data_IF_866169884942
#
_entry.id   IF_866169884942
#
_cell.length_a   1.000
_cell.length_b   1.000
_cell.length_c   1.000
_cell.angle_alpha   90.00
_cell.angle_beta   90.00
_cell.angle_gamma   90.00
#
_symmetry.space_group_name_H-M   'P 1'
#
loop_
_entity.id
_entity.type
_entity.pdbx_description
1 polymer ?
#
# COMPACT_ATOMS: atom_id res chain seq x y z
N UNK A 1 -5.57 1.87 -9.65
CA UNK A 1 -5.89 3.23 -10.14
C UNK A 1 -5.52 4.00 -8.50
N UNK A 2 -5.30 5.13 -8.45
CA UNK A 2 -5.17 6.09 -7.07
C UNK A 2 -5.72 7.25 -6.72
N UNK A 3 -6.50 7.23 -5.39
CA UNK A 3 -7.11 8.47 -4.96
C UNK A 3 -6.70 9.75 -5.36
N UNK A 4 -4.76 9.95 -5.06
CA UNK A 4 -4.68 11.31 -5.28
C UNK A 4 -3.36 11.21 -3.70
N UNK A 5 -2.66 11.84 -3.66
CA UNK A 5 -1.83 12.21 -2.47
C UNK A 5 -0.33 12.34 -2.79
N UNK A 6 0.27 12.46 -4.10
CA UNK A 6 1.24 13.12 -4.55
C UNK A 6 2.66 12.12 -4.19
N UNK A 7 2.71 10.41 -4.22
CA UNK A 7 3.42 9.48 -4.19
C UNK A 7 3.12 9.01 -5.85
N UNK A 8 2.88 9.82 -6.60
CA UNK A 8 2.35 8.92 -8.08
C UNK A 8 4.29 8.65 -8.57
N UNK A 9 4.91 9.73 -8.51
CA UNK A 9 6.38 9.67 -9.17
C UNK A 9 6.86 8.57 -8.51
N UNK A 10 7.00 7.80 -8.13
CA UNK A 10 7.29 6.81 -7.10
C UNK A 10 7.33 5.39 -8.38
N UNK A 11 6.03 5.48 -8.60
CA UNK A 11 5.87 4.12 -9.41
C UNK A 11 6.72 4.23 -11.30
N UNK A 12 6.35 5.72 -11.63
CA UNK A 12 7.39 6.04 -12.94
C UNK A 12 8.63 5.63 -12.63
N UNK A 13 9.43 6.34 -11.52
CA UNK A 13 10.91 6.20 -11.19
C UNK A 13 11.18 4.67 -10.69
N UNK A 14 10.02 3.65 -10.19
CA UNK A 14 10.73 2.57 -10.11
C UNK A 14 10.60 1.69 -12.12
N UNK A 15 9.43 1.96 -12.43
CA UNK A 15 9.31 1.92 -14.02
C UNK A 15 10.58 2.17 -14.69
N UNK A 16 11.03 3.10 -14.70
CA UNK A 16 12.12 3.97 -15.75
C UNK A 16 13.70 3.10 -15.17
N UNK A 17 13.53 2.54 -13.64
CA UNK A 17 15.01 2.37 -13.07
C UNK A 17 15.14 1.04 -13.39
N UNK A 18 13.96 0.46 -13.48
CA UNK A 18 14.16 -1.43 -14.37
C UNK A 18 14.11 -1.46 -15.76
N UNK A 19 14.32 -0.37 -16.61
CA UNK A 19 14.50 -0.49 -17.86
C UNK A 19 13.16 -0.52 -18.58
N UNK A 20 11.90 -0.27 -18.06
CA UNK A 20 10.71 -0.50 -19.29
C UNK A 20 10.57 -1.66 -19.29
N UNK A 21 10.59 -2.46 -18.49
CA UNK A 21 10.00 -4.04 -18.36
C UNK A 21 8.80 -4.25 -18.22
N UNK A 22 7.96 -2.86 -17.69
CA UNK A 22 6.66 -2.89 -17.08
C UNK A 22 6.40 -1.59 -17.22
N UNK A 23 4.72 -1.45 -17.68
CA UNK A 23 4.40 -0.17 -17.76
C UNK A 23 3.34 -0.37 -17.26
N UNK A 24 3.13 1.00 -16.40
CA UNK A 24 2.55 1.85 -15.59
C UNK A 24 1.46 2.67 -15.57
N UNK A 25 0.29 2.80 -15.62
CA UNK A 25 -0.34 3.48 -15.94
C UNK A 25 -1.01 4.05 -14.87
N UNK A 26 -1.62 5.31 -14.47
CA UNK A 26 -2.37 6.47 -12.90
C UNK A 26 -3.31 6.28 -13.66
N UNK A 27 -4.79 6.32 -13.27
CA UNK A 27 -5.79 6.34 -13.27
C UNK A 27 -6.46 7.13 -11.10
N UNK A 28 -6.62 8.80 -11.40
CA UNK A 28 -6.99 8.95 -10.47
C UNK A 28 -8.60 8.59 -10.16
N UNK A 29 -8.84 8.13 -8.69
CA UNK A 29 -10.20 8.09 -8.58
C UNK A 29 -10.44 9.22 -7.71
N UNK A 30 -11.04 9.41 -6.50
CA UNK A 30 -11.82 10.31 -6.28
C UNK A 30 -11.06 10.28 -4.09
N UNK A 31 -10.49 11.06 -3.44
CA UNK A 31 -10.69 11.37 -1.97
C UNK A 31 -11.82 12.12 -1.67
N UNK A 32 -12.21 10.93 -0.19
CA UNK A 32 -13.33 11.80 0.45
C UNK A 32 -13.44 13.36 0.82
N UNK A 33 -14.70 13.90 0.98
CA UNK A 33 -14.47 14.93 1.36
C UNK A 33 -13.63 14.95 3.11
N UNK A 34 -13.44 15.94 3.45
CA UNK A 34 -12.63 16.28 4.73
C UNK A 34 -12.64 16.98 5.17
N UNK A 35 -13.45 17.21 5.99
CA UNK A 35 -13.46 18.63 6.78
C UNK A 35 -11.79 19.21 7.22
N UNK A 36 -11.47 20.68 6.57
CA UNK A 36 -10.03 20.82 7.50
C UNK A 36 -8.91 20.06 6.93
N UNK A 37 -9.20 19.84 5.58
CA UNK A 37 -8.13 18.95 5.22
C UNK A 37 -7.74 17.86 5.65
N UNK A 38 -8.07 16.94 6.38
CA UNK A 38 -7.80 15.87 7.22
C UNK A 38 -8.46 14.78 5.97
N UNK A 39 -7.78 14.25 5.32
CA UNK A 39 -8.26 13.31 4.32
C UNK A 39 -8.00 11.64 5.03
N UNK A 40 -7.06 11.27 5.81
CA UNK A 40 -6.99 10.53 6.61
C UNK A 40 -8.15 10.56 7.74
N UNK A 41 -9.00 11.29 8.05
CA UNK A 41 -9.98 10.63 9.35
C UNK A 41 -11.09 9.83 8.38
N UNK A 42 -11.51 8.86 9.32
CA UNK A 42 -12.55 7.80 8.87
C UNK A 42 -13.49 7.86 8.10
N UNK A 43 -13.85 9.25 8.22
CA UNK A 43 -15.33 9.15 7.01
C UNK A 43 -14.89 9.63 5.90
N UNK A 44 -14.22 10.31 5.90
CA UNK A 44 -13.15 10.98 4.58
C UNK A 44 -12.64 9.71 4.09
N UNK A 45 -12.00 8.83 4.77
CA UNK A 45 -11.61 7.14 4.01
C UNK A 45 -12.67 6.42 3.33
N UNK A 46 -13.88 6.01 4.61
CA UNK A 46 -14.98 5.72 4.51
C UNK A 46 -15.61 5.88 3.07
N UNK A 47 -15.56 7.45 2.10
CA UNK A 47 -16.03 8.07 1.26
C UNK A 47 -15.23 7.78 0.02
N UNK A 48 -13.68 7.56 0.32
CA UNK A 48 -12.46 7.26 -1.13
C UNK A 48 -12.09 5.52 -1.09
N UNK A 49 -13.16 4.41 -0.11
CA UNK A 49 -13.32 3.58 -0.67
C UNK A 49 -14.41 3.18 -1.48
N UNK A 50 -15.23 3.97 -1.94
CA UNK A 50 -16.59 3.83 -2.90
C UNK A 50 -15.97 3.09 -3.86
N UNK A 51 -16.59 2.46 -4.04
CA UNK A 51 -16.48 1.41 -5.20
C UNK A 51 -16.85 2.09 -6.65
N UNK A 52 -17.96 2.57 -6.29
CA UNK A 52 -18.57 3.42 -7.70
C UNK A 52 -17.46 4.38 -8.07
N UNK A 53 -16.58 5.12 -7.65
CA UNK A 53 -15.30 6.04 -7.44
C UNK A 53 -14.36 4.93 -8.46
N UNK A 54 -13.96 3.76 -7.58
CA UNK A 54 -12.59 2.77 -8.09
C UNK A 54 -13.44 2.20 -9.13
N UNK A 55 -14.48 1.61 -9.43
CA UNK A 55 -14.92 1.50 -10.86
C UNK A 55 -14.82 2.06 -11.82
N UNK A 56 -15.55 3.35 -11.55
CA UNK A 56 -15.20 4.55 -12.80
C UNK A 56 -14.01 4.90 -13.24
N UNK A 57 -13.22 4.92 -12.18
CA UNK A 57 -11.22 4.84 -12.25
C UNK A 57 -10.98 4.18 -13.25
N UNK A 58 -11.38 2.37 -12.69
CA UNK A 58 -10.69 1.52 -13.61
C UNK A 58 -11.63 1.41 -15.46
N UNK A 59 -12.78 2.17 -15.34
CA UNK A 59 -13.09 1.69 -16.67
C UNK A 59 -11.98 2.68 -17.78
N UNK A 60 -11.97 3.84 -17.03
CA UNK A 60 -11.26 5.23 -17.76
C UNK A 60 -9.93 4.51 -18.48
N UNK A 61 -9.11 3.78 -17.40
CA UNK A 61 -7.67 2.59 -18.04
C UNK A 61 -7.73 1.52 -19.03
N UNK A 62 -9.03 1.15 -19.34
CA UNK A 62 -8.99 -0.17 -19.82
C UNK A 62 -8.56 0.06 -21.54
N UNK A 63 -8.59 1.38 -21.66
CA UNK A 63 -8.38 1.81 -23.19
C UNK A 63 -7.10 1.52 -23.39
N UNK A 64 -5.87 1.61 -22.52
CA UNK A 64 -4.55 1.11 -22.53
C UNK A 64 -4.28 0.16 -22.54
N UNK A 65 -5.32 -0.98 -22.31
CA UNK A 65 -5.26 -2.52 -22.99
C UNK A 65 -4.41 -3.26 -21.11
N UNK A 66 -4.35 -3.12 -19.84
CA UNK A 66 -3.59 -3.95 -19.20
C UNK A 66 -3.43 -5.13 -18.92
N UNK A 67 -2.45 -5.63 -18.14
CA UNK A 67 -2.86 -6.87 -18.20
C UNK A 67 -3.19 -7.51 -17.02
N UNK A 68 -2.96 -6.33 -15.82
CA UNK A 68 -3.93 -5.72 -14.57
C UNK A 68 -4.86 -4.74 -13.94
N UNK A 69 -5.33 -4.68 -13.24
CA UNK A 69 -5.58 -3.65 -12.57
C UNK A 69 -5.75 -3.50 -10.78
N UNK A 70 -5.26 -2.21 -10.46
CA UNK A 70 -5.09 -2.23 -9.09
C UNK A 70 -5.36 -1.25 -8.57
N UNK A 71 -6.30 -1.75 -7.50
CA UNK A 71 -6.66 -0.48 -5.72
C UNK A 71 -5.28 -0.26 -5.65
N UNK A 72 -4.88 0.97 -6.06
CA UNK A 72 -3.30 1.33 -5.49
C UNK A 72 -3.51 2.16 -4.24
N UNK A 73 -4.56 2.02 -3.05
CA UNK A 73 -4.80 2.77 -1.99
C UNK A 73 -4.77 1.98 -0.65
N UNK A 74 -4.19 2.40 0.22
CA UNK A 74 -4.26 1.45 1.15
C UNK A 74 -5.19 1.99 2.59
N UNK A 75 -5.51 3.06 2.67
CA UNK A 75 -6.48 3.11 4.17
C UNK A 75 -7.69 3.30 2.68
N UNK A 76 -8.07 3.28 2.28
CA UNK A 76 -9.46 3.16 1.19
C UNK A 76 -9.80 1.34 1.18
N UNK A 77 -8.73 0.70 1.38
CA UNK A 77 -8.80 -0.42 1.26
C UNK A 77 -9.45 -1.38 2.41
N UNK A 78 -8.36 -0.86 3.25
CA UNK A 78 -8.66 -1.43 5.12
C UNK A 78 -9.68 -1.04 5.50
N UNK A 79 -10.19 0.00 5.71
CA UNK A 79 -11.10 1.28 6.36
C UNK A 79 -12.23 0.52 6.07
N UNK A 80 -13.08 -0.68 5.08
CA UNK A 80 -13.75 -1.06 4.92
C UNK A 80 -14.06 -3.00 5.35
N UNK A 81 -13.02 -3.16 5.82
CA UNK A 81 -12.36 -4.53 6.87
C UNK A 81 -12.53 -5.41 5.79
N UNK A 82 -12.20 -6.97 5.92
CA UNK A 82 -11.83 -7.53 4.99
C UNK A 82 -13.00 -8.01 3.57
N UNK A 83 -14.11 -7.97 4.47
CA UNK A 83 -15.29 -8.00 3.62
C UNK A 83 -15.26 -6.92 2.28
N UNK A 84 -15.15 -5.67 3.12
CA UNK A 84 -15.13 -4.52 1.76
C UNK A 84 -14.21 -4.88 0.94
N UNK A 85 -12.86 -4.69 1.03
CA UNK A 85 -11.62 -5.29 0.53
C UNK A 85 -11.74 -5.97 -0.42
N UNK A 86 -12.02 -7.45 -0.14
CA UNK A 86 -12.44 -7.95 -1.28
C UNK A 86 -13.52 -7.99 -2.23
N UNK A 87 -15.17 -7.33 -1.56
CA UNK A 87 -15.75 -6.63 -2.61
C UNK A 87 -15.30 -5.82 -3.21
N UNK A 88 -14.21 -4.58 -3.44
CA UNK A 88 -13.87 -4.16 -4.14
C UNK A 88 -12.68 -4.55 -5.35
N UNK A 89 -12.18 -5.35 -5.00
CA UNK A 89 -11.60 -6.10 -5.75
C UNK A 89 -12.35 -7.20 -6.77
N UNK A 90 -13.46 -7.93 -6.05
CA UNK A 90 -14.24 -8.38 -7.06
C UNK A 90 -14.83 -7.49 -8.10
N UNK A 91 -15.07 -6.34 -7.58
CA UNK A 91 -15.68 -5.52 -8.48
C UNK A 91 -14.99 -4.98 -9.58
N UNK A 92 -13.67 -4.54 -9.36
CA UNK A 92 -13.06 -4.51 -10.10
C UNK A 92 -12.81 -5.51 -11.35
N UNK A 93 -12.56 -6.53 -10.67
CA UNK A 93 -12.44 -7.80 -11.93
C UNK A 93 -13.47 -7.83 -12.30
N UNK A 94 -14.63 -7.93 -12.06
CA UNK A 94 -16.08 -8.07 -12.80
C UNK A 94 -16.26 -6.84 -13.82
N UNK A 95 -15.38 -5.53 -13.44
CA UNK A 95 -15.75 -4.03 -14.27
C UNK A 95 -15.25 -3.99 -15.60
N UNK A 96 -13.41 -4.78 -15.27
CA UNK A 96 -12.44 -5.06 -16.35
C UNK A 96 -12.37 -5.81 -16.78
N UNK A 97 -12.70 -7.12 -16.65
CA UNK A 97 -12.61 -8.46 -17.00
C UNK A 97 -11.28 -8.88 -16.62
N UNK A 98 -10.08 -8.58 -15.79
CA UNK A 98 -8.74 -8.13 -15.90
C UNK A 98 -8.87 -8.89 -14.05
N UNK A 99 -7.47 -9.57 -14.05
CA UNK A 99 -6.70 -9.97 -12.65
C UNK A 99 -6.93 -8.43 -12.05
N UNK A 100 -7.29 -8.60 -10.60
CA UNK A 100 -6.95 -6.89 -9.92
C UNK A 100 -6.84 -7.67 -8.35
N UNK A 101 -6.43 -6.21 -7.59
CA UNK A 101 -5.99 -6.41 -6.73
C UNK A 101 -6.27 -5.24 -5.30
N UNK A 102 -5.75 -5.09 -4.22
CA UNK A 102 -5.76 -3.87 -3.98
C UNK A 102 -4.37 -3.70 -2.52
N UNK A 103 -4.23 -2.32 -1.96
CA UNK A 103 -2.86 -2.49 -1.50
C UNK A 103 -2.26 -3.15 0.03
N UNK A 104 -3.76 -2.80 0.93
CA UNK A 104 -4.23 -3.57 1.97
C UNK A 104 -4.46 -5.02 2.02
N UNK A 105 -4.44 -6.05 0.63
CA UNK A 105 -4.52 -7.25 0.27
C UNK A 105 -3.41 -7.71 -0.13
N UNK A 106 -2.63 -6.85 -1.11
CA UNK A 106 -1.36 -6.74 -0.80
C UNK A 106 -0.14 -7.19 0.49
N UNK A 107 -0.85 -6.76 1.35
CA UNK A 107 0.02 -6.87 2.92
C UNK A 107 0.07 -7.60 2.80
N UNK A 108 -1.67 -8.32 2.92
CA UNK A 108 -1.67 -9.77 3.59
C UNK A 108 -1.03 -11.12 2.68
N UNK A 109 -1.90 -11.13 1.38
CA UNK A 109 -0.70 -11.59 0.44
C UNK A 109 0.91 -11.99 0.39
N UNK A 110 1.77 -10.50 0.59
CA UNK A 110 2.91 -10.59 0.72
C UNK A 110 3.17 -11.34 2.16
N UNK A 111 3.01 -10.99 3.33
CA UNK A 111 3.21 -11.16 4.75
C UNK A 111 2.76 -13.60 4.52
N UNK A 112 1.76 -13.79 3.67
CA UNK A 112 1.21 -14.98 3.68
C UNK A 112 2.75 -15.88 2.85
N UNK A 113 2.97 -15.17 1.36
CA UNK A 113 3.99 -16.02 0.67
C UNK A 113 5.17 -15.89 1.69
N UNK A 114 5.70 -14.93 2.10
CA UNK A 114 6.69 -14.75 3.06
C UNK A 114 6.64 -15.92 4.57
N UNK A 115 5.61 -16.47 5.06
CA UNK A 115 5.29 -17.19 5.87
C UNK A 115 5.01 -16.31 7.30
N UNK A 116 4.95 -15.07 7.24
CA UNK A 116 4.81 -13.82 8.75
C UNK A 116 3.54 -13.96 9.02
N UNK A 117 3.89 -13.77 10.51
CA UNK A 117 2.97 -13.46 11.19
C UNK A 117 2.52 -12.59 11.98
N UNK A 118 3.92 -12.38 12.65
CA UNK A 118 3.77 -11.04 13.65
C UNK A 118 4.57 -10.01 13.45
N UNK A 119 3.91 -8.60 13.23
CA UNK A 119 4.43 -7.36 12.62
C UNK A 119 4.78 -6.79 13.65
N UNK A 120 5.33 -5.69 12.99
CA UNK A 120 5.60 -4.36 14.18
C UNK A 120 4.83 -3.37 13.14
N UNK A 121 4.57 -2.21 13.20
CA UNK A 121 3.55 -1.26 11.88
C UNK A 121 3.94 0.38 12.58
N UNK A 122 4.51 0.70 11.74
CA UNK A 122 4.96 2.44 11.47
C UNK A 122 3.39 2.80 10.62
N UNK A 123 2.36 3.41 11.04
CA UNK A 123 1.72 3.95 10.27
C UNK A 123 1.63 5.40 10.15
N UNK A 124 1.69 6.25 9.09
CA UNK A 124 1.72 7.41 8.71
C UNK A 124 0.68 8.00 9.71
N UNK A 125 -0.76 7.94 9.26
CA UNK A 125 -1.73 7.84 9.26
C UNK A 125 -2.23 8.24 11.12
N UNK A 126 -3.33 9.49 11.80
CA UNK A 126 -3.43 9.34 12.68
C UNK A 126 -4.00 8.11 13.71
N UNK A 127 -4.50 8.14 14.69
CA UNK A 127 -4.56 7.01 15.69
C UNK A 127 -5.52 5.87 14.66
N UNK A 128 -6.77 6.82 14.96
CA UNK A 128 -8.39 5.94 14.46
C UNK A 128 -7.92 5.13 13.15
N UNK A 129 -7.18 5.34 11.99
CA UNK A 129 -6.46 5.04 11.25
C UNK A 129 -5.74 4.11 11.31
N UNK A 130 -4.83 4.05 12.00
CA UNK A 130 -3.76 3.31 12.15
C UNK A 130 -4.47 2.44 12.76
N UNK A 131 -4.92 1.92 14.48
CA UNK A 131 -5.68 0.76 14.71
C UNK A 131 -6.79 0.38 13.73
N UNK A 132 -7.26 1.34 12.95
CA UNK A 132 -8.27 -0.03 11.46
C UNK A 132 -7.28 -0.53 11.23
N UNK A 133 -6.36 -0.18 10.64
CA UNK A 133 -5.43 -1.15 9.88
C UNK A 133 -4.69 -2.11 10.76
N UNK A 134 -4.00 -1.88 12.07
CA UNK A 134 -4.39 -3.39 12.98
C UNK A 134 -5.19 -4.15 12.63
N UNK A 135 -6.57 -3.63 13.47
CA UNK A 135 -7.71 -4.59 12.82
C UNK A 135 -8.09 -5.34 11.44
N UNK A 136 -7.92 -4.52 10.60
CA UNK A 136 -7.74 -5.23 9.14
C UNK A 136 -6.80 -6.56 9.12
N UNK A 137 -5.46 -5.93 9.74
CA UNK A 137 -4.66 -7.03 9.64
C UNK A 137 -4.67 -8.12 10.53
N UNK A 138 -5.65 -7.93 11.44
CA UNK A 138 -6.12 -8.97 12.86
C UNK A 138 -7.36 -10.26 11.76
N UNK A 139 -8.19 -9.94 10.93
CA UNK A 139 -9.04 -10.05 10.53
C UNK A 139 -8.39 -11.60 9.71
N UNK A 140 -7.24 -11.38 9.43
CA UNK A 140 -6.53 -12.15 8.17
C UNK A 140 -5.55 -13.15 9.26
N UNK A 141 -5.22 -12.85 10.33
CA UNK A 141 -5.07 -14.38 11.35
C UNK A 141 -3.56 -13.53 11.61
N UNK A 142 -3.55 -12.12 11.57
CA UNK A 142 -1.46 -11.61 12.04
C UNK A 142 -2.12 -10.34 12.52
N UNK A 143 -0.49 -10.69 13.42
CA UNK A 143 -0.69 -10.24 14.92
C UNK A 143 0.16 -9.19 15.15
N UNK A 144 -0.56 -7.86 15.36
CA UNK A 144 0.40 -6.49 16.08
C UNK A 144 0.92 -6.77 16.96
N UNK A 145 2.62 -6.79 17.10
CA UNK A 145 2.55 -7.02 18.25
C UNK A 145 3.57 -5.48 19.10
N UNK A 146 3.28 -4.51 17.68
CA UNK A 146 3.88 -3.15 17.98
C UNK A 146 2.98 -1.96 16.89
N UNK A 147 2.77 -0.91 17.47
CA UNK A 147 1.86 -0.33 16.97
C UNK A 147 2.43 1.22 17.31
N UNK A 148 3.01 1.91 16.14
CA UNK A 148 3.53 3.48 16.07
C UNK A 148 2.43 4.00 15.32
N UNK A 149 1.88 5.53 15.70
CA UNK A 149 1.66 6.47 14.38
C UNK A 149 2.19 7.68 14.04
N UNK A 150 2.44 8.28 13.20
CA UNK A 150 2.52 9.41 13.07
C UNK A 150 1.74 10.91 13.17
N UNK A 151 0.65 10.36 12.86
CA UNK A 151 -0.55 11.72 13.72
C UNK A 151 -0.52 12.63 11.98
N UNK A 152 -0.51 11.87 10.73
CA UNK A 152 -0.06 12.70 9.28
C UNK A 152 -1.70 12.88 9.01
N UNK A 153 -2.08 14.46 9.06
CA UNK A 153 -3.67 13.92 8.68
C UNK A 153 -3.82 13.74 7.25
N UNK A 154 -3.17 13.99 6.18
CA UNK A 154 -3.59 14.13 4.76
C UNK A 154 -2.47 13.42 3.98
N UNK A 155 -2.42 12.29 2.98
CA UNK A 155 -1.84 11.62 2.22
C UNK A 155 -0.98 12.73 1.49
N UNK A 156 -1.31 14.01 1.38
CA UNK A 156 -0.48 15.10 0.92
C UNK A 156 0.86 15.66 2.18
N UNK A 157 0.70 15.34 3.42
CA UNK A 157 1.38 15.55 4.30
C UNK A 157 2.26 14.23 4.77
N UNK A 158 1.73 13.02 3.78
CA UNK A 158 2.49 11.67 4.02
C UNK A 158 3.45 12.06 3.03
N UNK A 159 3.39 12.44 1.90
CA UNK A 159 4.13 12.43 0.73
C UNK A 159 5.25 13.67 1.06
N UNK A 160 5.08 14.60 1.42
CA UNK A 160 6.26 15.90 2.42
C UNK A 160 6.89 15.34 3.36
N UNK A 161 6.73 14.38 3.81
CA UNK A 161 7.30 13.42 4.95
C UNK A 161 9.13 13.64 5.12
N UNK A 162 9.65 14.15 6.15
CA UNK A 162 11.11 13.88 5.66
C UNK A 162 11.56 12.24 5.90
N UNK A 163 12.14 11.87 5.09
CA UNK A 163 12.19 10.20 5.30
C UNK A 163 12.74 10.14 6.43
N UNK A 164 13.96 10.94 6.93
CA UNK A 164 15.34 10.43 7.38
C UNK A 164 14.52 10.86 9.00
N UNK A 165 13.02 11.01 8.90
CA UNK A 165 12.13 10.80 10.15
C UNK A 165 11.80 9.32 10.71
N UNK A 166 11.37 9.08 9.30
CA UNK A 166 10.92 8.01 8.85
C UNK A 166 11.47 6.26 9.05
N UNK A 167 13.09 6.73 8.96
CA UNK A 167 14.18 5.48 9.09
C UNK A 167 14.31 5.26 10.64
N UNK A 168 14.58 5.78 11.45
CA UNK A 168 14.47 5.99 13.18
C UNK A 168 13.05 4.93 13.92
N UNK A 169 12.00 5.54 13.02
CA UNK A 169 10.30 5.01 13.55
C UNK A 169 10.28 3.95 12.82
N UNK A 170 11.00 3.43 12.02
CA UNK A 170 11.18 1.77 11.51
C UNK A 170 11.56 0.53 12.65
N UNK A 171 13.19 1.63 12.95
CA UNK A 171 13.59 0.71 13.66
C UNK A 171 12.98 0.47 15.05
N UNK A 172 12.15 1.94 15.48
CA UNK A 172 11.80 1.65 16.69
C UNK A 172 10.12 0.10 16.57
N UNK A 173 9.90 -0.17 15.67
CA UNK A 173 8.71 -0.66 15.10
C UNK A 173 9.43 -1.96 15.08
N UNK A 174 10.58 -2.57 14.80
CA UNK A 174 11.08 -3.60 14.95
C UNK A 174 11.61 -4.35 16.18
N UNK A 175 10.71 -4.57 17.35
CA UNK A 175 11.06 -5.15 18.34
C UNK A 175 11.47 -6.41 18.03
N UNK A 176 11.81 -7.54 19.01
CA UNK A 176 12.64 -9.07 18.81
C UNK A 176 11.13 -10.03 19.20
N UNK A 177 10.41 -9.38 18.86
CA UNK A 177 8.93 -10.15 18.82
C UNK A 177 8.36 -9.76 17.40
N UNK A 178 8.87 -9.31 16.51
CA UNK A 178 8.20 -9.47 15.20
C UNK A 178 9.03 -9.70 14.32
N UNK A 179 8.16 -10.19 13.17
CA UNK A 179 8.57 -11.07 11.91
C UNK A 179 9.29 -10.07 11.01
N UNK A 180 8.24 -8.66 10.76
CA UNK A 180 8.85 -7.89 9.84
C UNK A 180 8.06 -7.00 10.12
N UNK A 181 8.21 -5.60 9.54
CA UNK A 181 7.74 -3.92 9.76
C UNK A 181 7.26 -3.93 8.29
N UNK A 182 5.75 -3.48 9.02
CA UNK A 182 4.75 -3.06 7.65
C UNK A 182 4.53 -1.53 8.01
N UNK A 183 4.84 -0.74 6.67
CA UNK A 183 4.87 0.76 6.34
C UNK A 183 3.49 0.49 5.41
N UNK A 184 2.19 1.21 6.07
CA UNK A 184 0.97 1.35 5.33
C UNK A 184 1.22 2.76 4.56
N UNK A 185 0.65 2.80 3.95
CA UNK A 185 0.24 4.05 3.52
C UNK A 185 1.02 4.57 1.46
N UNK A 186 0.09 4.72 0.45
CA UNK A 186 0.72 4.78 -0.31
C UNK A 186 1.44 5.98 -0.87
N UNK A 187 0.73 7.08 -0.22
CA UNK A 187 1.21 8.65 -0.22
C UNK A 187 2.46 8.64 0.17
N UNK A 188 2.95 7.93 0.93
CA UNK A 188 4.23 7.54 1.76
C UNK A 188 5.89 7.35 0.91
N UNK A 189 6.29 8.27 0.14
CA UNK A 189 7.33 7.70 -1.00
C UNK A 189 8.51 6.60 0.06
N UNK A 190 8.20 5.69 -0.31
CA UNK A 190 9.39 4.52 0.66
C UNK A 190 10.24 3.61 -0.09
N UNK A 191 10.01 3.52 -1.53
CA UNK A 191 10.54 2.38 -2.54
C UNK A 191 11.91 2.40 -2.35
N UNK A 192 12.76 4.11 -2.62
CA UNK A 192 13.93 4.11 -2.22
C UNK A 192 14.80 4.10 -1.10
N UNK A 193 13.76 3.51 -0.16
CA UNK A 193 14.20 3.87 1.40
C UNK A 193 13.83 2.17 1.96
N UNK A 194 13.96 1.20 0.77
CA UNK A 194 13.36 0.12 1.80
C UNK A 194 14.60 -0.84 1.91
N UNK A 195 15.42 -0.79 1.27
CA UNK A 195 17.42 -1.55 1.65
C UNK A 195 17.28 -0.82 3.08
N UNK A 196 17.57 0.10 3.29
CA UNK A 196 18.08 1.34 4.49
C UNK A 196 17.35 0.77 5.57
N UNK A 197 15.55 0.46 5.44
CA UNK A 197 14.91 0.32 6.57
C UNK A 197 15.03 -1.30 6.66
N UNK A 198 15.26 -1.97 5.92
CA UNK A 198 15.24 -3.56 6.27
C UNK A 198 16.66 -3.61 6.71
N UNK A 199 17.90 -3.07 6.91
CA UNK A 199 19.08 -2.80 7.25
C UNK A 199 19.11 -2.35 8.79
N UNK A 200 18.03 -1.04 8.82
CA UNK A 200 18.17 -0.70 10.36
C UNK A 200 17.29 -1.28 11.18
N UNK A 201 15.88 -2.13 10.12
CA UNK A 201 15.09 -2.97 11.46
C UNK A 201 16.02 -4.59 11.58
N UNK A 202 16.96 -4.71 10.62
CA UNK A 202 17.44 -6.04 10.74
C UNK A 202 16.48 -7.18 10.51
N UNK A 203 15.33 -6.92 9.73
CA UNK A 203 14.19 -8.05 9.39
C UNK A 203 13.53 -7.26 7.91
N UNK A 204 13.14 -8.04 7.25
CA UNK A 204 12.27 -7.43 6.04
C UNK A 204 11.47 -5.86 6.76
N UNK A 205 10.99 -5.38 5.36
CA UNK A 205 9.96 -4.48 5.77
C UNK A 205 9.23 -4.29 3.96
N UNK A 206 8.03 -4.60 4.47
CA UNK A 206 7.26 -3.90 3.38
C UNK A 206 6.04 -2.97 3.72
N UNK A 207 6.63 -1.95 2.59
CA UNK A 207 5.90 -0.86 2.34
C UNK A 207 4.84 -0.95 1.37
N UNK A 208 3.84 -0.13 1.26
CA UNK A 208 2.64 0.26 0.44
C UNK A 208 2.88 0.36 -0.81
N UNK A 209 3.72 1.04 -1.13
CA UNK A 209 4.14 0.51 -2.66
C UNK A 209 5.20 -0.17 -3.41
N UNK A 210 5.58 -1.19 -2.57
CA UNK A 210 6.19 -2.10 -2.39
C UNK A 210 5.52 -3.44 -2.67
N UNK A 211 4.49 -3.39 -1.76
CA UNK A 211 3.70 -4.42 -1.87
C UNK A 211 2.97 -4.61 -3.03
N UNK A 212 2.14 -3.11 -3.08
CA UNK A 212 1.41 -2.74 -4.48
C UNK A 212 2.57 -2.99 -5.69
N UNK A 213 3.38 -3.10 -6.29
CA UNK A 213 4.11 -3.51 -7.16
C UNK A 213 4.43 -5.10 -7.37
N UNK A 214 4.85 -5.44 -6.19
CA UNK A 214 4.91 -6.86 -6.04
C UNK A 214 3.42 -7.65 -6.76
N UNK A 215 2.53 -7.11 -5.81
CA UNK A 215 1.32 -8.07 -6.09
C UNK A 215 1.01 -8.03 -7.65
N UNK A 216 1.06 -6.68 -7.96
CA UNK A 216 0.60 -6.02 -9.45
C UNK A 216 1.53 -6.91 -10.75
N UNK A 217 2.52 -6.81 -10.33
CA UNK A 217 3.52 -7.72 -11.41
C UNK A 217 3.33 -9.28 -11.51
N UNK A 218 2.83 -10.04 -10.30
CA UNK A 218 2.54 -11.07 -10.24
C UNK A 218 1.58 -11.54 -10.85
N UNK A 219 0.13 -10.67 -10.54
CA UNK A 219 -1.21 -10.63 -11.31
C UNK A 219 -0.83 -10.70 -12.59
N UNK A 220 0.16 -9.79 -13.61
CA UNK A 220 0.09 -9.85 -14.26
C UNK A 220 1.03 -10.89 -15.36
N UNK A 221 1.31 -11.42 -14.55
CA UNK A 221 2.09 -12.87 -15.10
C UNK A 221 3.61 -12.47 -15.25
N UNK A 222 4.15 -11.65 -14.32
CA UNK A 222 5.29 -11.40 -14.57
C UNK A 222 6.39 -11.79 -13.05
N UNK A 223 7.36 -11.25 -12.99
CA UNK A 223 8.77 -11.68 -11.89
C UNK A 223 8.98 -10.47 -11.27
N UNK A 224 9.33 -10.83 -9.97
CA UNK A 224 9.97 -10.05 -9.03
C UNK A 224 11.19 -10.30 -9.10
N UNK A 225 12.43 -9.71 -9.86
CA UNK A 225 13.66 -9.86 -9.68
C UNK A 225 14.15 -8.53 -9.91
N UNK A 226 14.41 -7.33 -8.73
CA UNK A 226 14.46 -6.09 -8.79
C UNK A 226 15.42 -5.63 -7.61
N UNK A 227 16.33 -5.92 -7.85
CA UNK A 227 17.91 -5.48 -6.78
C UNK A 227 17.46 -3.49 -6.44
N UNK A 228 17.87 -3.34 -5.28
CA UNK A 228 17.85 -1.90 -4.73
C UNK A 228 16.34 -1.78 -4.18
N UNK A 229 15.38 -2.33 -4.16
CA UNK A 229 13.98 -2.67 -3.75
C UNK A 229 13.46 -3.39 -2.75
N UNK A 230 14.71 -3.86 -2.06
CA UNK A 230 14.32 -4.37 -0.51
C UNK A 230 13.71 -6.33 -0.69
N UNK A 231 13.94 -7.37 -0.26
CA UNK A 231 13.78 -8.79 0.24
C UNK A 231 12.74 -9.07 -0.86
N UNK A 232 11.44 -8.22 -0.80
CA UNK A 232 10.21 -8.68 -1.10
C UNK A 232 10.22 -8.73 -3.20
N UNK A 233 10.42 -7.27 -3.47
CA UNK A 233 10.63 -6.82 -4.78
C UNK A 233 12.12 -8.43 -5.43
N UNK A 234 13.02 -8.37 -4.56
CA UNK A 234 14.25 -9.03 -5.11
C UNK A 234 14.06 -10.60 -5.14
N UNK A 235 12.97 -11.40 -4.69
CA UNK A 235 13.17 -12.59 -4.45
C UNK A 235 12.06 -13.08 -6.01
N UNK A 236 12.48 -13.76 -7.03
CA UNK A 236 12.53 -14.23 -8.13
C UNK A 236 11.63 -15.74 -7.49
#
# INVERSE_FOLDING_TARGET
MWPGGGSEQEYYQFAEAIGDRIKIFLACSRVGDSVDGNDHDIAALLETAREDWITEAARRILCLNPDCVFWACTSGSFVVGRAGAEAQVNALKKVTGLPGGSTSLAFVSALQELGLRRVGVLAPYPEPAARAFTHFLSEFGITVESLQWLDVPSGWDSAALDTEMVLPRVEQAASEKVDCVVVPDTALPTLHLIEEMERRADRPVLTANGVTLWQAINLAGGRCAFEGYGGLLSKS
#
